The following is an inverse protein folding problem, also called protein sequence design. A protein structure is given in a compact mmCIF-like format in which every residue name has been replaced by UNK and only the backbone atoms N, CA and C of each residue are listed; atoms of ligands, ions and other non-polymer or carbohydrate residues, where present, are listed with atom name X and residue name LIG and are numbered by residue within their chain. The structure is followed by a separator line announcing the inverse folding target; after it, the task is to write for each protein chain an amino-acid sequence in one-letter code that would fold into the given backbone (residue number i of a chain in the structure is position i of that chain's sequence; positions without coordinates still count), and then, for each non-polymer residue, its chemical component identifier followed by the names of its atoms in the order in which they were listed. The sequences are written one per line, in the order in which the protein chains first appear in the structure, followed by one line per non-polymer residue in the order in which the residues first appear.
data_IF_040003207399
#
_entry.id   IF_040003207399
#
_cell.length_a   1.000
_cell.length_b   1.000
_cell.length_c   1.000
_cell.angle_alpha   90.00
_cell.angle_beta   90.00
_cell.angle_gamma   90.00
#
_symmetry.space_group_name_H-M   'P 1'
#
loop_
_entity.id
_entity.type
_entity.pdbx_description
1 polymer ?
#
# COMPACT_ATOMS: atom_id res chain seq x y z
N UNK A 1 -40.67 -15.37 44.91
CA UNK A 1 -40.43 -13.89 45.77
C UNK A 1 -39.76 -13.43 45.13
N UNK A 2 -38.63 -12.83 45.13
CA UNK A 2 -37.55 -12.35 45.02
C UNK A 2 -37.74 -11.21 43.59
N UNK A 3 -38.09 -11.89 42.67
CA UNK A 3 -38.43 -10.82 41.60
C UNK A 3 -39.48 -9.79 41.56
N UNK A 4 -40.54 -10.13 42.31
CA UNK A 4 -41.97 -9.51 43.07
C UNK A 4 -40.86 -8.09 43.82
N UNK A 5 -40.41 -8.27 44.58
CA UNK A 5 -40.17 -7.28 45.78
C UNK A 5 -38.83 -6.52 44.76
N UNK A 6 -38.48 -6.70 44.23
CA UNK A 6 -37.00 -6.48 43.29
C UNK A 6 -38.04 -5.04 42.36
N UNK A 7 -38.68 -5.68 41.45
CA UNK A 7 -39.80 -4.81 40.47
C UNK A 7 -39.95 -3.88 40.91
N UNK A 8 -40.89 -4.09 42.72
CA UNK A 8 -41.55 -2.90 43.33
C UNK A 8 -40.65 -2.01 43.97
N UNK A 9 -39.21 -1.93 44.21
CA UNK A 9 -38.22 -1.62 44.55
C UNK A 9 -37.90 -0.32 43.86
N UNK A 10 -37.44 -1.21 42.28
CA UNK A 10 -37.42 -0.16 41.10
C UNK A 10 -38.47 0.67 40.54
N UNK A 11 -39.80 0.61 41.09
CA UNK A 11 -41.03 1.28 40.59
C UNK A 11 -41.11 2.37 42.24
N UNK A 12 -40.54 1.94 42.91
CA UNK A 12 -40.77 2.85 44.65
C UNK A 12 -39.92 4.16 44.23
N UNK A 13 -38.26 3.69 43.52
CA UNK A 13 -37.68 5.25 43.69
C UNK A 13 -37.19 5.48 42.18
N UNK A 14 -38.22 5.51 41.43
CA UNK A 14 -38.28 6.30 39.98
C UNK A 14 -37.19 7.20 39.57
N UNK A 15 -36.47 8.10 40.19
CA UNK A 15 -35.85 9.26 39.98
C UNK A 15 -34.17 8.49 39.73
N UNK A 16 -34.32 7.62 41.26
CA UNK A 16 -32.83 6.79 41.10
C UNK A 16 -32.33 5.98 40.02
N UNK A 17 -33.71 5.24 39.99
CA UNK A 17 -33.66 4.39 38.77
C UNK A 17 -33.32 4.65 37.42
N UNK A 18 -34.11 5.53 36.87
CA UNK A 18 -33.69 6.45 35.78
C UNK A 18 -32.61 6.84 35.43
N UNK A 19 -32.10 7.32 36.57
CA UNK A 19 -30.48 7.97 36.96
C UNK A 19 -29.44 7.38 36.40
N UNK A 20 -29.75 6.13 37.13
CA UNK A 20 -28.85 5.07 37.21
C UNK A 20 -28.64 4.34 35.89
N UNK A 21 -30.22 3.83 35.22
CA UNK A 21 -30.43 3.51 33.99
C UNK A 21 -29.81 4.59 32.74
N UNK A 22 -30.26 5.59 33.15
CA UNK A 22 -29.33 6.83 31.88
C UNK A 22 -28.16 6.78 31.64
N UNK A 23 -26.90 7.08 33.31
CA UNK A 23 -25.87 6.76 32.94
C UNK A 23 -25.62 5.03 33.07
N UNK A 24 -26.02 4.19 32.08
CA UNK A 24 -25.42 3.19 32.05
C UNK A 24 -26.08 2.90 30.55
N UNK A 25 -27.02 3.58 29.96
CA UNK A 25 -27.05 3.48 28.78
C UNK A 25 -26.26 4.75 28.10
N UNK A 26 -26.23 5.78 28.66
CA UNK A 26 -25.13 6.56 28.42
C UNK A 26 -23.82 6.26 28.18
N UNK A 27 -23.12 5.26 28.69
CA UNK A 27 -21.54 4.71 29.15
C UNK A 27 -21.45 3.79 28.14
N UNK A 28 -22.27 2.67 27.41
CA UNK A 28 -22.97 1.86 27.03
C UNK A 28 -23.24 2.76 25.30
N UNK A 29 -23.45 3.57 25.13
CA UNK A 29 -23.77 4.55 23.82
C UNK A 29 -22.27 4.98 23.29
N UNK A 30 -21.58 5.37 24.49
CA UNK A 30 -20.26 5.98 24.40
C UNK A 30 -19.29 4.85 23.71
N UNK A 31 -19.17 3.83 24.98
CA UNK A 31 -18.62 2.81 24.41
C UNK A 31 -18.90 1.74 23.16
N UNK A 32 -20.21 1.79 22.35
CA UNK A 32 -20.17 1.48 21.63
C UNK A 32 -19.53 2.17 20.17
N UNK A 33 -20.11 3.60 20.38
CA UNK A 33 -19.06 4.53 19.72
C UNK A 33 -17.73 4.60 19.19
N UNK A 34 -17.08 4.46 20.82
CA UNK A 34 -15.80 3.94 20.35
C UNK A 34 -15.11 3.05 19.91
N UNK A 35 -15.98 2.13 20.06
CA UNK A 35 -15.50 0.36 19.04
C UNK A 35 -15.66 1.04 18.02
N UNK A 36 -16.91 1.30 17.17
CA UNK A 36 -17.38 1.65 16.14
C UNK A 36 -16.40 2.52 15.36
N UNK A 37 -15.96 3.72 15.86
CA UNK A 37 -14.71 4.34 15.45
C UNK A 37 -13.52 3.44 15.32
N UNK A 38 -13.16 3.05 16.49
CA UNK A 38 -11.98 2.16 15.93
C UNK A 38 -12.24 1.43 15.08
N UNK A 39 -12.80 0.96 14.80
CA UNK A 39 -13.03 -0.53 13.74
C UNK A 39 -12.68 0.27 12.35
N UNK A 40 -13.70 1.06 12.25
CA UNK A 40 -13.85 2.21 10.86
C UNK A 40 -11.99 3.08 10.49
N UNK A 41 -11.63 3.21 11.72
CA UNK A 41 -10.44 3.86 11.74
C UNK A 41 -9.11 2.16 11.41
N UNK A 42 -9.13 1.78 11.78
CA UNK A 42 -8.25 0.60 11.76
C UNK A 42 -8.69 -0.23 10.17
N UNK A 43 -9.92 -0.48 9.87
CA UNK A 43 -10.31 -1.06 8.27
C UNK A 43 -9.52 0.00 6.84
N UNK A 44 -9.71 1.36 7.61
CA UNK A 44 -9.28 2.54 6.50
C UNK A 44 -7.27 1.99 6.49
N UNK A 45 -6.54 1.90 7.54
CA UNK A 45 -5.25 2.23 7.80
C UNK A 45 -4.88 1.03 6.83
N UNK A 46 -5.85 -0.65 7.25
CA UNK A 46 -5.37 -2.00 6.45
C UNK A 46 -5.49 -1.45 5.03
N UNK A 47 -6.69 -1.16 4.78
CA UNK A 47 -7.20 -0.58 3.27
C UNK A 47 -6.19 0.37 2.72
N UNK A 48 -6.09 0.91 3.03
CA UNK A 48 -4.73 2.29 2.49
C UNK A 48 -3.50 1.66 2.33
N UNK A 49 -3.15 0.75 3.49
CA UNK A 49 -1.52 -0.15 3.32
C UNK A 49 -1.85 -1.02 2.47
N UNK A 50 -2.83 -1.80 2.11
CA UNK A 50 -3.07 -2.88 1.24
C UNK A 50 -3.11 -1.87 -0.27
N UNK A 51 -3.93 -1.25 -0.61
CA UNK A 51 -3.68 -0.32 -1.51
C UNK A 51 -2.62 0.66 -2.18
N UNK A 52 -1.75 0.62 -0.74
CA UNK A 52 -0.14 1.27 -1.36
C UNK A 52 0.51 0.03 -1.70
N UNK A 53 0.84 -0.84 -1.19
CA UNK A 53 1.42 -2.13 -1.33
C UNK A 53 0.85 -2.53 -2.82
N UNK A 54 0.84 -3.91 -2.68
CA UNK A 54 0.68 -4.74 -3.95
C UNK A 54 -0.64 -5.57 -3.75
N UNK A 55 -2.06 -4.95 -3.32
CA UNK A 55 -3.48 -4.67 -3.48
C UNK A 55 -3.67 -6.15 -2.47
N UNK A 56 -4.66 -6.67 -2.62
CA UNK A 56 -5.39 -7.72 -1.41
C UNK A 56 -5.15 -8.88 -1.88
N UNK A 57 -4.47 -9.63 -3.15
CA UNK A 57 -3.89 -10.58 -3.59
C UNK A 57 -2.09 -10.48 -4.46
N UNK A 58 -0.89 -10.77 -3.81
CA UNK A 58 0.16 -10.02 -4.90
C UNK A 58 0.54 -11.69 -5.06
N UNK A 59 1.07 -11.26 -6.40
CA UNK A 59 2.00 -12.39 -7.50
C UNK A 59 3.57 -11.86 -7.61
N UNK A 60 3.86 -12.93 -7.81
CA UNK A 60 5.13 -12.69 -7.23
C UNK A 60 6.62 -13.50 -7.56
N UNK A 61 7.80 -13.97 -7.41
CA UNK A 61 8.31 -14.68 -7.46
C UNK A 61 8.22 -15.67 -6.23
N UNK A 62 8.65 -16.95 -5.88
CA UNK A 62 8.55 -17.65 -4.76
C UNK A 62 9.88 -17.25 -3.92
N UNK A 63 10.80 -16.89 -4.61
CA UNK A 63 11.86 -17.09 -3.65
C UNK A 63 11.90 -15.41 -3.00
N UNK A 64 10.54 -14.66 -3.22
CA UNK A 64 10.54 -13.01 -3.19
C UNK A 64 10.93 -12.46 -2.14
N UNK A 65 9.86 -13.14 -1.04
CA UNK A 65 9.45 -12.81 0.56
C UNK A 65 10.82 -13.58 1.32
N UNK A 66 11.39 -14.20 1.18
CA UNK A 66 12.66 -14.75 1.54
C UNK A 66 13.70 -13.55 1.59
N UNK A 67 14.06 -13.51 0.07
CA UNK A 67 15.06 -12.44 -0.35
C UNK A 67 14.38 -11.36 -1.18
N UNK A 68 14.05 -10.03 -0.82
CA UNK A 68 13.96 -9.48 -1.62
C UNK A 68 14.58 -8.89 -2.70
N UNK A 69 14.74 -8.92 -3.51
CA UNK A 69 15.75 -8.88 -5.44
C UNK A 69 15.14 -8.08 -6.48
N UNK A 70 15.21 -7.27 -6.83
CA UNK A 70 15.59 -7.10 -8.35
C UNK A 70 15.47 -8.20 -9.37
N UNK A 71 15.91 -9.22 -9.28
CA UNK A 71 16.25 -10.30 -10.36
C UNK A 71 15.78 -11.72 -9.86
N UNK A 72 14.77 -11.54 -9.15
CA UNK A 72 13.20 -11.89 -8.63
C UNK A 72 12.21 -11.71 -9.06
N UNK A 73 11.94 -11.38 -10.38
CA UNK A 73 11.23 -11.17 -11.48
C UNK A 73 9.98 -11.75 -11.96
N UNK A 74 8.91 -11.84 -12.05
CA UNK A 74 8.26 -12.31 -13.09
C UNK A 74 8.10 -11.94 -14.23
N UNK A 75 8.08 -12.95 -15.73
CA UNK A 75 7.15 -12.16 -16.87
C UNK A 75 5.74 -12.64 -17.25
N UNK A 76 5.76 -12.29 -18.71
CA UNK A 76 4.45 -12.50 -19.20
C UNK A 76 3.76 -11.72 -18.40
N UNK A 77 3.68 -10.52 -17.87
CA UNK A 77 2.71 -9.98 -16.93
C UNK A 77 1.58 -8.69 -17.30
N UNK A 78 1.38 -8.86 -18.35
CA UNK A 78 0.70 -8.09 -19.54
C UNK A 78 -0.66 -8.82 -19.40
N UNK A 79 -0.15 -10.24 -19.90
CA UNK A 79 -0.71 -11.26 -20.52
C UNK A 79 -1.96 -11.82 -18.84
N UNK A 80 -0.60 -12.12 -18.12
CA UNK A 80 -1.70 -12.13 -16.94
C UNK A 80 -2.33 -11.30 -16.60
N UNK A 81 -2.19 -10.35 -16.75
CA UNK A 81 -2.69 -8.59 -16.07
C UNK A 81 -4.23 -8.87 -17.06
N UNK A 82 -3.81 -9.20 -17.59
CA UNK A 82 -5.65 -9.52 -19.19
C UNK A 82 -6.47 -10.29 -18.32
N UNK A 83 -5.93 -11.18 -17.91
CA UNK A 83 -6.98 -12.53 -17.17
C UNK A 83 -7.33 -11.55 -16.46
N UNK A 84 -6.29 -11.75 -15.36
CA UNK A 84 -6.78 -11.08 -13.66
C UNK A 84 -8.29 -9.85 -14.23
N UNK A 85 -7.73 -9.15 -14.98
CA UNK A 85 -8.73 -7.86 -14.78
C UNK A 85 -10.57 -8.76 -15.85
N UNK A 86 -10.14 -9.83 -16.11
CA UNK A 86 -11.28 -10.62 -16.65
C UNK A 86 -12.25 -11.19 -15.30
N UNK A 87 -11.41 -11.50 -14.09
CA UNK A 87 -12.42 -11.50 -13.18
C UNK A 87 -13.39 -10.64 -12.38
N UNK A 88 -14.58 -11.18 -12.30
CA UNK A 88 -15.59 -10.25 -11.76
C UNK A 88 -15.72 -9.45 -10.74
N UNK A 89 -14.78 -10.27 -9.85
CA UNK A 89 -14.30 -9.65 -8.58
C UNK A 89 -13.41 -8.43 -8.39
N UNK A 90 -12.16 -8.60 -9.28
CA UNK A 90 -11.33 -7.90 -9.73
C UNK A 90 -11.91 -6.23 -9.86
N UNK A 91 -11.12 -5.24 -9.31
CA UNK A 91 -11.33 -3.70 -9.08
C UNK A 91 -10.14 -3.39 -10.22
N UNK A 92 -9.19 -3.53 -9.89
CA UNK A 92 -7.85 -3.49 -10.23
C UNK A 92 -6.63 -4.24 -10.65
N UNK A 93 -6.13 -4.51 -11.57
CA UNK A 93 -4.48 -4.79 -11.16
C UNK A 93 -3.43 -4.78 -12.01
N UNK A 94 -2.10 -3.99 -10.75
CA UNK A 94 -1.01 -2.80 -11.32
C UNK A 94 0.25 -3.72 -11.25
N UNK A 95 1.02 -3.51 -12.04
CA UNK A 95 2.27 -3.89 -12.24
C UNK A 95 2.96 -2.64 -10.83
N UNK A 96 4.28 -3.41 -10.06
CA UNK A 96 4.96 -2.65 -9.67
C UNK A 96 6.35 -3.23 -9.54
N UNK A 97 7.57 -2.34 -9.63
CA UNK A 97 8.70 -3.07 -9.29
C UNK A 97 9.28 -2.31 -8.10
N UNK A 98 9.62 -3.19 -7.56
CA UNK A 98 10.20 -2.75 -6.05
C UNK A 98 11.59 -3.23 -5.85
N UNK A 99 12.37 -1.64 -5.56
CA UNK A 99 14.15 -1.91 -5.55
C UNK A 99 14.32 -1.34 -4.40
N UNK A 100 15.50 -1.82 -3.76
CA UNK A 100 16.30 -0.72 -3.10
C UNK A 100 17.81 -0.03 -3.42
N UNK A 101 17.84 1.24 -3.26
CA UNK A 101 18.58 2.02 -3.70
C UNK A 101 19.32 3.26 -2.06
N UNK A 102 20.11 4.00 -2.90
CA UNK A 102 20.26 5.62 -1.94
C UNK A 102 19.85 6.50 -2.81
N UNK A 103 19.16 7.26 -2.59
CA UNK A 103 19.14 8.65 -2.44
C UNK A 103 19.95 9.84 -2.26
N UNK A 104 20.22 9.96 -3.56
CA UNK A 104 21.68 11.14 -2.92
C UNK A 104 21.27 13.12 -3.31
N UNK A 105 22.00 13.89 -2.65
CA UNK A 105 21.26 14.91 -2.54
C UNK A 105 23.31 15.68 -2.57
N UNK A 106 22.56 17.50 -2.30
CA UNK A 106 23.90 17.88 -2.37
C UNK A 106 24.19 18.22 -0.33
N UNK A 107 23.18 17.78 0.28
CA UNK A 107 23.02 17.68 1.53
C UNK A 107 23.35 16.32 1.93
N UNK A 108 23.61 15.37 1.46
CA UNK A 108 23.59 13.68 2.00
C UNK A 108 22.93 12.64 1.12
N UNK A 109 23.04 11.47 1.57
CA UNK A 109 22.60 10.28 1.49
C UNK A 109 21.95 9.13 2.51
N UNK A 110 20.66 9.28 1.96
CA UNK A 110 20.12 8.13 2.54
C UNK A 110 19.57 6.99 1.64
N UNK A 111 19.39 6.01 2.32
CA UNK A 111 18.73 4.79 2.28
C UNK A 111 17.38 4.72 2.21
N UNK A 112 17.08 4.54 0.69
CA UNK A 112 15.49 4.26 0.15
C UNK A 112 14.79 2.96 -0.51
N UNK A 113 13.60 2.97 -0.75
CA UNK A 113 12.60 1.69 -1.01
C UNK A 113 12.29 2.82 -2.39
N UNK A 114 12.54 1.71 -3.60
CA UNK A 114 12.19 2.70 -4.94
C UNK A 114 11.02 1.62 -5.21
N UNK A 115 10.16 2.65 -5.99
CA UNK A 115 8.77 1.96 -6.19
C UNK A 115 8.44 2.48 -7.78
N UNK A 116 8.47 1.53 -9.08
CA UNK A 116 8.13 1.90 -10.15
C UNK A 116 6.61 1.47 -10.30
N UNK A 117 5.76 2.45 -10.51
CA UNK A 117 4.55 2.17 -10.49
C UNK A 117 3.79 3.08 -12.13
N UNK A 118 2.73 2.60 -12.02
CA UNK A 118 2.08 2.90 -13.42
C UNK A 118 0.81 4.29 -12.70
N UNK A 119 1.36 5.42 -13.06
CA UNK A 119 0.85 6.41 -12.38
C UNK A 119 -0.82 6.88 -12.23
N UNK A 120 -1.32 6.45 -13.73
CA UNK A 120 -2.66 6.47 -13.83
C UNK A 120 -3.29 5.02 -13.06
N UNK A 121 -2.97 4.34 -12.53
CA UNK A 121 -3.23 3.26 -11.45
C UNK A 121 -3.04 3.85 -10.61
N UNK A 122 -1.87 4.34 -9.90
CA UNK A 122 -1.60 4.86 -8.30
C UNK A 122 -2.75 5.99 -7.87
N UNK A 123 -3.20 6.57 -9.01
CA UNK A 123 -4.23 8.11 -8.56
C UNK A 123 -5.38 8.13 -8.16
N UNK A 124 -5.36 6.25 -8.77
CA UNK A 124 -7.12 5.77 -8.40
C UNK A 124 -6.64 5.34 -6.97
N UNK A 125 -5.61 4.49 -6.86
CA UNK A 125 -6.27 3.27 -5.62
C UNK A 125 -4.76 3.65 -4.84
N UNK A 126 -3.87 4.19 -4.62
CA UNK A 126 -2.87 4.56 -3.52
C UNK A 126 -3.26 6.02 -2.93
N UNK A 127 -2.89 5.79 -1.06
CA UNK A 127 -2.84 6.90 -0.65
C UNK A 127 -1.56 7.86 -0.70
N UNK A 128 -0.39 7.26 -1.25
CA UNK A 128 0.60 7.87 -2.17
C UNK A 128 0.36 8.88 -2.83
N UNK A 129 -0.43 8.60 -3.71
CA UNK A 129 -0.68 9.65 -4.93
C UNK A 129 -1.97 10.83 -4.83
N UNK A 130 -2.35 10.19 -3.63
CA UNK A 130 -3.80 10.88 -3.02
C UNK A 130 -3.32 12.32 -2.21
N UNK A 131 -1.80 11.97 -1.49
CA UNK A 131 -1.44 12.86 -0.13
C UNK A 131 -0.41 13.30 -0.36
N UNK A 132 -0.53 13.83 -1.65
CA UNK A 132 0.54 15.17 -2.27
C UNK A 132 0.31 16.74 -1.77
N UNK A 133 1.68 17.10 -1.09
CA UNK A 133 1.45 18.50 -0.39
C UNK A 133 2.25 19.48 -1.14
N UNK A 134 3.16 19.37 -2.22
CA UNK A 134 3.79 20.15 -2.61
C UNK A 134 3.66 19.58 -3.97
N UNK A 135 3.66 20.02 -4.96
CA UNK A 135 3.52 19.95 -6.41
C UNK A 135 3.21 18.79 -7.33
N UNK A 136 2.70 18.05 -8.04
CA UNK A 136 2.38 17.20 -8.59
C UNK A 136 2.19 15.35 -8.62
N UNK A 137 1.17 14.31 -8.29
CA UNK A 137 1.92 13.28 -9.05
C UNK A 137 2.70 12.98 -10.60
N UNK A 138 3.17 11.95 -10.50
CA UNK A 138 3.36 11.42 -11.53
C UNK A 138 2.25 11.54 -12.79
N UNK A 139 3.11 11.13 -13.88
CA UNK A 139 2.31 10.96 -15.36
C UNK A 139 2.83 10.27 -15.97
N UNK A 140 2.02 9.84 -16.89
CA UNK A 140 2.76 8.41 -17.49
C UNK A 140 3.82 8.53 -18.71
N UNK A 141 3.69 10.26 -19.12
CA UNK A 141 4.89 10.33 -20.09
C UNK A 141 5.99 10.99 -19.17
N UNK A 142 6.18 11.10 -18.04
CA UNK A 142 7.31 11.72 -17.10
C UNK A 142 8.48 10.48 -17.37
N UNK A 143 9.79 11.33 -17.11
CA UNK A 143 10.88 10.47 -17.61
C UNK A 143 12.09 10.81 -16.52
N UNK A 144 12.57 10.46 -15.90
CA UNK A 144 13.58 10.94 -14.56
C UNK A 144 12.70 11.75 -13.67
N UNK A 145 11.38 11.52 -13.31
CA UNK A 145 10.80 12.27 -12.56
C UNK A 145 10.60 11.33 -11.09
N UNK A 146 10.51 11.84 -9.96
CA UNK A 146 10.73 11.41 -8.62
C UNK A 146 9.31 12.48 -7.70
N UNK A 147 8.73 11.06 -7.30
CA UNK A 147 8.08 11.60 -5.62
C UNK A 147 8.39 10.87 -4.99
N UNK A 148 8.11 11.87 -3.81
CA UNK A 148 9.16 11.44 -2.47
C UNK A 148 7.89 11.75 -1.29
N UNK A 149 8.49 11.45 -0.12
CA UNK A 149 8.02 11.54 1.08
C UNK A 149 8.79 12.70 1.76
N UNK A 150 7.74 13.70 2.43
CA UNK A 150 8.49 14.75 3.21
C UNK A 150 9.45 14.84 3.66
N UNK A 151 9.01 13.66 4.79
CA UNK A 151 10.50 13.32 6.16
C UNK A 151 11.81 13.49 4.77
N UNK A 152 11.76 12.62 3.83
CA UNK A 152 13.11 12.15 3.10
C UNK A 152 13.51 13.92 2.36
N UNK A 153 12.76 14.35 2.11
CA UNK A 153 12.28 15.69 1.40
C UNK A 153 13.37 16.90 2.11
N UNK A 154 13.26 16.44 3.52
CA UNK A 154 13.54 17.58 4.52
C UNK A 154 14.80 17.19 4.86
N UNK A 155 15.37 15.52 5.00
CA UNK A 155 16.62 15.03 5.48
C UNK A 155 17.66 15.28 4.09
N UNK A 156 17.21 15.08 2.70
CA UNK A 156 18.15 15.58 1.93
C UNK A 156 18.22 16.91 1.61
N UNK A 157 17.41 17.85 2.61
CA UNK A 157 17.54 19.48 1.91
C UNK A 157 16.70 19.63 0.76
N UNK A 158 16.04 18.73 0.03
CA UNK A 158 15.60 19.07 -1.34
C UNK A 158 13.88 19.42 -1.52
N UNK A 159 13.64 20.27 -2.44
CA UNK A 159 12.31 20.53 -3.06
C UNK A 159 11.61 20.38 -4.03
N UNK A 160 10.96 20.85 -4.32
CA UNK A 160 10.55 20.41 -6.32
C UNK A 160 11.11 21.20 -6.63
N UNK A 161 11.56 20.41 -8.31
CA UNK A 161 12.42 20.98 -9.02
C UNK A 161 13.89 20.74 -8.69
N UNK A 162 14.41 20.26 -7.91
CA UNK A 162 15.76 20.21 -7.27
C UNK A 162 15.81 18.49 -8.09
N UNK A 163 17.23 18.43 -8.20
CA UNK A 163 17.58 17.31 -8.92
C UNK A 163 18.58 16.09 -7.61
N UNK A 164 17.80 14.90 -7.69
CA UNK A 164 18.42 13.30 -6.80
C UNK A 164 19.09 12.95 -7.98
N UNK A 165 20.02 12.43 -7.11
CA UNK A 165 20.53 11.07 -7.71
C UNK A 165 20.19 9.80 -7.26
N UNK A 166 19.62 8.89 -7.64
CA UNK A 166 19.52 7.41 -7.34
C UNK A 166 20.39 7.10 -7.78
N UNK A 167 21.11 5.86 -7.01
CA UNK A 167 22.06 5.21 -6.71
C UNK A 167 21.40 3.43 -6.53
N UNK A 168 21.39 2.25 -7.70
CA UNK A 168 20.89 1.52 -7.44
C UNK A 168 21.33 0.38 -7.75
N UNK A 169 21.43 -1.16 -7.94
CA UNK A 169 21.74 -2.41 -8.36
C UNK A 169 20.53 -2.45 -9.43
N UNK A 170 21.11 -2.76 -10.83
CA UNK A 170 20.22 -3.29 -11.36
C UNK A 170 20.02 -5.02 -11.38
N UNK A 171 19.13 -6.01 -11.99
CA UNK A 171 19.12 -7.25 -12.25
C UNK A 171 20.03 -7.86 -13.07
N UNK A 172 21.66 -7.54 -13.01
CA UNK A 172 22.34 -8.08 -13.64
C UNK A 172 23.61 -7.78 -12.44
N UNK A 173 23.02 -6.98 -11.09
CA UNK A 173 24.20 -6.49 -10.19
C UNK A 173 25.02 -5.81 -10.33
N UNK A 174 24.79 -5.14 -11.73
CA UNK A 174 25.51 -3.35 -12.22
C UNK A 174 24.76 -2.68 -11.27
N UNK A 175 25.76 -1.51 -10.88
CA UNK A 175 25.58 -0.14 -10.34
C UNK A 175 24.88 0.97 -11.05
N UNK A 176 23.96 0.99 -10.87
CA UNK A 176 23.00 2.47 -12.15
C UNK A 176 22.99 3.43 -10.94
N UNK A 177 23.26 4.56 -11.79
CA UNK A 177 22.89 5.82 -10.94
C UNK A 177 22.32 6.57 -11.89
N UNK A 178 20.65 7.24 -11.78
CA UNK A 178 20.30 7.97 -12.40
C UNK A 178 19.74 9.55 -11.80
N UNK A 179 20.24 10.75 -12.81
CA UNK A 179 19.69 11.99 -12.16
C UNK A 179 17.85 12.08 -12.75
N UNK A 180 17.49 12.41 -11.20
CA UNK A 180 16.31 12.64 -11.34
C UNK A 180 16.15 13.96 -10.79
N UNK A 181 14.68 14.20 -10.66
CA UNK A 181 14.19 15.95 -10.24
C UNK A 181 12.73 15.57 -9.76
N UNK A 182 12.73 16.32 -8.61
CA UNK A 182 11.12 16.08 -7.65
C UNK A 182 10.44 16.71 -8.26
N UNK A 183 9.25 16.03 -8.69
CA UNK A 183 8.04 16.61 -9.12
C UNK A 183 7.17 16.80 -8.36
N UNK A 184 6.75 15.87 -7.26
CA UNK A 184 6.10 15.99 -5.80
C UNK A 184 6.46 15.65 -4.65
N UNK A 185 5.41 16.22 -3.48
CA UNK A 185 6.05 15.46 -2.19
C UNK A 185 4.83 15.13 -1.93
N UNK A 186 4.96 13.80 -1.15
CA UNK A 186 3.86 12.99 -0.39
C UNK A 186 4.23 13.72 0.88
N UNK A 187 2.73 13.28 2.10
CA UNK A 187 2.70 13.07 3.39
C UNK A 187 1.23 12.06 3.84
N UNK A 188 2.56 11.32 4.07
CA UNK A 188 1.16 10.04 4.59
C UNK A 188 1.12 10.40 6.39
N UNK A 189 1.82 10.76 6.83
CA UNK A 189 1.81 11.16 8.16
C UNK A 189 2.28 10.10 9.40
N UNK A 190 3.24 8.65 8.62
CA UNK A 190 4.08 7.66 9.19
C UNK A 190 5.05 8.21 8.63
N UNK A 191 6.41 8.81 9.56
CA UNK A 191 7.67 8.52 9.33
C UNK A 191 8.41 7.67 8.65
N UNK A 192 7.97 6.99 8.98
CA UNK A 192 9.05 5.43 8.33
C UNK A 192 8.34 5.73 6.72
N UNK A 193 7.28 5.60 6.14
CA UNK A 193 6.68 5.72 4.78
C UNK A 193 7.51 7.11 4.12
N UNK A 194 7.15 8.44 4.84
CA UNK A 194 7.68 9.80 4.58
C UNK A 194 9.27 10.06 4.21
N UNK A 195 9.77 8.60 5.34
CA UNK A 195 11.07 8.96 5.06
C UNK A 195 11.92 7.92 4.21
N UNK A 196 11.64 6.94 4.00
CA UNK A 196 11.72 5.34 2.91
C UNK A 196 11.33 5.45 1.56
N UNK A 197 10.45 5.99 1.40
CA UNK A 197 9.53 5.86 -0.34
C UNK A 197 9.71 7.14 -1.02
N UNK A 198 10.49 6.19 -2.56
CA UNK A 198 9.92 7.42 -3.57
C UNK A 198 9.52 6.34 -4.51
N UNK A 199 9.00 7.16 -5.34
CA UNK A 199 8.14 6.57 -6.70
C UNK A 199 8.91 6.90 -7.87
N UNK A 200 9.03 6.61 -8.72
CA UNK A 200 9.03 6.33 -10.32
C UNK A 200 8.05 5.73 -11.33
N UNK A 201 7.56 6.33 -12.23
CA UNK A 201 7.35 5.84 -13.35
C UNK A 201 7.87 4.24 -13.76
N UNK A 202 6.60 3.60 -14.11
CA UNK A 202 7.07 2.62 -14.52
C UNK A 202 8.03 1.62 -15.53
N UNK A 203 7.95 2.34 -16.51
CA UNK A 203 8.52 2.66 -17.71
C UNK A 203 9.93 2.99 -17.17
N UNK A 204 10.14 3.72 -16.64
CA UNK A 204 11.25 4.56 -16.24
C UNK A 204 12.46 3.35 -15.30
N UNK A 205 11.65 3.06 -14.28
CA UNK A 205 11.57 1.61 -13.45
C UNK A 205 12.28 0.73 -14.33
N UNK A 206 11.66 0.44 -15.36
CA UNK A 206 12.15 -0.70 -16.37
C UNK A 206 13.11 -0.21 -16.92
N UNK A 207 14.18 0.67 -17.05
CA UNK A 207 15.15 0.97 -17.42
C UNK A 207 16.08 1.16 -16.37
N UNK A 208 15.95 1.32 -15.16
CA UNK A 208 17.01 1.79 -14.10
C UNK A 208 17.01 0.09 -14.10
N UNK A 209 16.00 -0.42 -13.48
CA UNK A 209 16.38 -1.88 -13.26
C UNK A 209 17.00 -2.56 -14.02
N UNK A 210 16.44 -2.38 -15.55
CA UNK A 210 17.39 -3.29 -16.55
C UNK A 210 16.12 -4.51 -16.74
N UNK A 211 15.37 -4.04 -16.57
CA UNK A 211 13.82 -5.06 -16.65
C UNK A 211 13.24 -4.79 -18.15
N UNK A 212 13.00 -6.48 -18.59
CA UNK A 212 12.04 -6.30 -20.13
C UNK A 212 10.80 -5.41 -20.04
N UNK A 213 9.93 -5.16 -20.87
CA UNK A 213 8.86 -4.80 -20.79
C UNK A 213 7.56 -4.96 -20.67
N UNK A 214 7.88 -6.60 -20.15
CA UNK A 214 6.96 -7.72 -19.91
C UNK A 214 6.86 -8.05 -18.46
N UNK A 215 8.24 -7.80 -17.60
CA UNK A 215 8.58 -8.43 -16.02
C UNK A 215 8.44 -7.02 -15.41
N UNK A 216 7.89 -7.47 -14.11
CA UNK A 216 8.37 -6.77 -13.08
C UNK A 216 8.04 -7.51 -11.41
N UNK A 217 8.77 -7.18 -10.60
CA UNK A 217 8.79 -7.66 -9.82
C UNK A 217 7.08 -8.72 -8.82
N UNK A 218 6.31 -7.76 -8.91
CA UNK A 218 5.18 -7.91 -8.39
C UNK A 218 3.82 -7.46 -9.44
N UNK A 219 2.89 -8.51 -9.35
CA UNK A 219 1.58 -7.88 -9.88
C UNK A 219 0.93 -8.01 -8.95
N UNK A 220 0.08 -6.75 -8.54
CA UNK A 220 -1.46 -6.49 -7.52
C UNK A 220 -2.60 -6.74 -7.55
N UNK A 221 -3.15 -7.21 -7.48
CA UNK A 221 -4.31 -7.26 -7.38
C UNK A 221 -5.57 -6.75 -6.26
N UNK A 222 -6.25 -5.55 -6.53
CA UNK A 222 -7.49 -4.76 -6.04
C UNK A 222 -8.57 -5.96 -6.14
N UNK A 223 -9.42 -5.83 -5.36
CA UNK A 223 -10.46 -6.85 -5.23
C UNK A 223 -11.45 -5.58 -4.85
N UNK A 224 -12.88 -5.65 -5.86
CA UNK A 224 -14.61 -5.28 -5.07
C UNK A 224 -14.67 -4.81 -3.55
N UNK A 225 -14.64 -6.48 -3.24
CA UNK A 225 -14.64 -6.58 -1.92
C UNK A 225 -13.52 -7.68 -1.32
N UNK A 226 -12.95 -7.51 -0.08
CA UNK A 226 -11.96 -8.08 0.40
C UNK A 226 -12.35 -9.45 0.68
N UNK A 227 -13.57 -9.75 1.07
CA UNK A 227 -13.72 -11.06 1.19
C UNK A 227 -14.05 -11.85 0.32
N UNK A 228 -13.99 -11.15 -1.24
CA UNK A 228 -14.32 -12.41 -2.39
C UNK A 228 -12.39 -13.19 -2.41
N UNK A 229 -11.35 -12.58 -1.65
CA UNK A 229 -10.05 -13.03 -1.86
C UNK A 229 -9.54 -14.49 -2.11
N UNK A 230 -10.41 -15.88 -0.74
CA UNK A 230 -10.04 -16.82 -1.07
C UNK A 230 -10.57 -17.30 -2.40
N UNK A 231 -11.73 -17.08 -2.76
CA UNK A 231 -12.33 -17.56 -4.01
C UNK A 231 -11.12 -16.99 -5.73
N UNK A 232 -10.58 -16.14 -5.50
CA UNK A 232 -10.07 -15.34 -6.38
C UNK A 232 -8.43 -15.57 -6.71
N UNK A 233 -7.92 -16.11 -5.61
CA UNK A 233 -6.56 -16.14 -4.95
C UNK A 233 -6.80 -18.02 -5.60
N UNK A 234 -8.21 -18.75 -5.18
CA UNK A 234 -7.49 -20.27 -6.30
C UNK A 234 -7.72 -20.23 -7.57
N UNK A 235 -8.56 -18.93 -8.05
CA UNK A 235 -8.94 -19.23 -9.30
C UNK A 235 -7.76 -18.65 -10.15
N UNK A 236 -7.18 -17.89 -9.47
CA UNK A 236 -5.70 -17.55 -10.14
C UNK A 236 -4.52 -18.82 -9.88
N UNK A 237 -4.71 -18.97 -8.57
CA UNK A 237 -3.23 -20.33 -8.73
C UNK A 237 -3.72 -21.63 -9.67
N UNK A 238 -4.78 -21.90 -9.87
CA UNK A 238 -5.28 -22.81 -11.25
C UNK A 238 -4.85 -22.57 -12.01
N UNK A 239 -5.57 -21.25 -12.24
CA UNK A 239 -4.86 -20.51 -13.99
C UNK A 239 -3.47 -20.40 -14.05
N UNK A 240 -2.47 -20.35 -13.13
CA UNK A 240 -0.97 -20.25 -13.33
C UNK A 240 -0.22 -21.30 -12.39
N UNK A 241 -0.90 -22.38 -12.56
CA UNK A 241 -0.51 -23.64 -11.48
C UNK A 241 0.93 -24.01 -12.50
N UNK A 242 0.81 -23.45 -13.74
CA UNK A 242 2.48 -24.21 -14.87
C UNK A 242 3.44 -23.19 -15.01
N UNK A 243 3.32 -21.88 -13.99
CA UNK A 243 4.13 -20.49 -13.85
C UNK A 243 5.17 -20.99 -12.71
N UNK A 244 5.90 -20.72 -12.59
CA UNK A 244 6.90 -19.91 -10.92
C UNK A 244 6.21 -18.90 -10.75
N UNK A 245 5.21 -19.04 -9.67
CA UNK A 245 4.21 -17.73 -9.68
C UNK A 245 3.88 -18.37 -8.21
N UNK A 246 4.32 -17.25 -7.47
CA UNK A 246 3.58 -17.65 -5.87
C UNK A 246 2.36 -16.62 -5.66
N UNK A 247 1.38 -16.75 -5.53
CA UNK A 247 -0.27 -16.11 -5.30
C UNK A 247 -0.34 -16.09 -3.51
N UNK A 248 -0.45 -14.70 -3.28
CA UNK A 248 -0.12 -14.14 -1.56
C UNK A 248 -1.08 -13.58 -1.38
N UNK A 249 -1.90 -13.47 -0.19
CA UNK A 249 -2.48 -12.58 0.23
C UNK A 249 -2.30 -11.65 1.02
N UNK A 250 -2.65 -10.50 1.17
CA UNK A 250 -2.38 -9.11 1.77
C UNK A 250 -1.66 -9.58 3.35
N UNK A 251 -2.25 -10.25 3.90
CA UNK A 251 -1.91 -10.75 5.31
C UNK A 251 -0.65 -11.37 5.56
N UNK A 252 -0.30 -12.16 4.29
CA UNK A 252 1.42 -12.67 4.42
C UNK A 252 2.49 -11.20 3.82
N UNK A 253 2.09 -10.67 3.65
CA UNK A 253 2.43 -9.01 2.91
C UNK A 253 2.86 -8.26 4.08
N UNK A 254 1.75 -7.88 4.55
CA UNK A 254 1.81 -6.98 5.65
C UNK A 254 1.24 -8.05 7.47
N UNK A 255 2.29 -8.53 7.25
CA UNK A 255 1.88 -9.37 8.77
C UNK A 255 1.83 -8.61 10.36
N UNK A 256 2.05 -7.25 9.77
CA UNK A 256 1.86 -6.22 10.94
C UNK A 256 0.61 -5.52 11.04
N UNK A 257 0.07 -5.53 10.24
CA UNK A 257 -0.85 -4.93 10.23
C UNK A 257 -2.60 -6.02 10.06
N UNK A 258 -2.33 -7.80 9.93
CA UNK A 258 -3.08 -8.36 9.94
C UNK A 258 -3.74 -8.88 11.22
#
# INVERSE_FOLDING_TARGET
MIFRVAWRSIWRNRRRTLITAASIALGLIIAIFFIAMAEGVYEQIVNDGVRMQAGHITLENPDYQMAPAIDLRIGDVENIRKYIKKIEAVEEAKLLIWGQGVANSGAGAVGVSIMGVEPAVEIKNSPLARDIVAGSYLAEDDDRKVVLGEHLAKELKIGLGNKIVITTNNARGELVEELCRVKGIFRTGSDEIDGYFIQIPLNFARKVFGLQADEATQLGVILKRPQDQPMVMEEIKSALANKNIEVLPWQQILPEVA
#
